data_IF_324211100633
#
_entry.id   IF_324211100633
#
_cell.length_a   1.000
_cell.length_b   1.000
_cell.length_c   1.000
_cell.angle_alpha   90.00
_cell.angle_beta   90.00
_cell.angle_gamma   90.00
#
_symmetry.space_group_name_H-M   'P 1'
#
loop_
_entity.id
_entity.type
_entity.pdbx_description
1 polymer ?
#
# COMPACT_ATOMS: atom_id res chain seq x y z
N UNK A 1 -2.75 -17.90 34.86
CA UNK A 1 -1.77 -16.40 35.03
C UNK A 1 -1.17 -15.88 33.45
N UNK A 2 -1.97 -15.07 32.91
CA UNK A 2 -2.17 -15.04 31.41
C UNK A 2 -0.82 -13.92 31.02
N UNK A 3 0.11 -14.67 30.22
CA UNK A 3 1.32 -13.99 29.34
C UNK A 3 0.61 -13.30 28.59
N UNK A 4 0.15 -11.82 28.87
CA UNK A 4 -0.06 -10.45 28.45
C UNK A 4 1.81 -10.13 27.39
N UNK A 5 2.31 -11.15 26.86
CA UNK A 5 3.04 -10.58 26.23
C UNK A 5 3.01 -9.59 24.88
N UNK A 6 3.81 -8.17 25.32
CA UNK A 6 3.42 -6.75 24.49
C UNK A 6 3.84 -7.33 23.51
N UNK A 7 4.90 -7.99 23.23
CA UNK A 7 5.37 -7.95 21.75
C UNK A 7 4.48 -8.95 20.80
N UNK A 8 3.63 -10.07 20.98
CA UNK A 8 2.37 -10.46 20.27
C UNK A 8 1.46 -9.70 20.19
N UNK A 9 0.79 -8.20 20.61
CA UNK A 9 -0.12 -7.18 20.42
C UNK A 9 0.73 -6.55 19.31
N UNK A 10 1.58 -5.83 19.54
CA UNK A 10 2.55 -5.66 18.19
C UNK A 10 2.70 -5.41 17.34
N UNK A 11 2.65 -7.12 17.09
CA UNK A 11 2.86 -8.06 16.05
C UNK A 11 1.56 -7.60 14.92
N UNK A 12 0.20 -8.25 16.10
CA UNK A 12 -0.95 -7.63 15.64
C UNK A 12 -1.43 -6.94 14.96
N UNK A 13 -0.85 -5.37 15.29
CA UNK A 13 -1.12 -4.10 14.62
C UNK A 13 -0.58 -4.12 13.35
N UNK A 14 0.73 -4.87 13.17
CA UNK A 14 1.62 -4.67 12.07
C UNK A 14 0.41 -5.69 11.13
N UNK A 15 -0.15 -6.58 11.28
CA UNK A 15 -0.37 -7.80 10.47
C UNK A 15 -2.12 -7.27 9.90
N UNK A 16 -2.11 -6.50 10.66
CA UNK A 16 -3.58 -6.26 10.38
C UNK A 16 -3.11 -4.67 9.66
N UNK A 17 -2.44 -3.73 9.79
CA UNK A 17 -1.99 -2.82 9.13
C UNK A 17 -1.75 -3.27 7.62
N UNK A 18 -0.96 -4.01 7.29
CA UNK A 18 -0.42 -4.62 6.30
C UNK A 18 -1.47 -5.59 5.18
N UNK A 19 -2.91 -5.95 5.90
CA UNK A 19 -3.89 -6.80 5.82
C UNK A 19 -4.83 -4.93 5.14
N UNK A 20 -5.38 -4.18 5.75
CA UNK A 20 -5.60 -3.04 5.44
C UNK A 20 -5.05 -2.23 4.47
N UNK A 21 -4.02 -2.07 4.13
CA UNK A 21 -3.43 -1.86 3.17
C UNK A 21 -3.68 -2.61 1.87
N UNK A 22 -3.52 -3.96 1.83
CA UNK A 22 -3.89 -4.95 0.59
C UNK A 22 -5.44 -4.95 0.18
N UNK A 23 -6.06 -4.28 0.80
CA UNK A 23 -7.75 -3.69 0.72
C UNK A 23 -8.10 -2.26 0.24
N UNK A 24 -7.15 -1.62 -0.10
CA UNK A 24 -6.92 -0.64 -0.39
C UNK A 24 -7.10 0.29 0.39
N UNK A 25 -7.75 0.46 1.72
CA UNK A 25 -7.60 1.14 2.65
C UNK A 25 -5.74 2.25 2.55
N UNK A 26 -5.93 3.68 2.88
CA UNK A 26 -4.80 4.84 2.74
C UNK A 26 -4.22 4.69 4.23
N UNK A 27 -4.98 4.23 5.43
CA UNK A 27 -4.11 4.28 6.55
C UNK A 27 -5.40 3.83 8.08
N UNK A 28 -4.44 3.73 9.08
CA UNK A 28 -5.53 2.77 10.58
C UNK A 28 -5.07 4.10 11.50
N UNK A 29 -6.80 4.01 12.05
CA UNK A 29 -6.68 4.68 13.53
C UNK A 29 -5.70 4.22 14.57
N UNK A 30 -5.46 5.11 15.62
CA UNK A 30 -5.01 4.74 16.66
C UNK A 30 -5.18 5.36 17.85
N UNK A 31 -5.28 4.09 19.15
CA UNK A 31 -5.56 4.66 20.55
C UNK A 31 -4.46 4.81 21.57
N UNK A 32 -3.56 4.43 20.83
CA UNK A 32 -2.19 4.76 21.61
C UNK A 32 -0.80 5.10 20.95
N UNK A 33 0.10 5.70 21.61
CA UNK A 33 1.14 6.45 20.96
C UNK A 33 2.15 5.18 20.26
N UNK A 34 1.94 3.94 21.49
CA UNK A 34 3.07 3.26 20.93
C UNK A 34 2.60 2.41 19.44
N UNK A 35 1.43 3.42 18.93
CA UNK A 35 0.73 2.00 17.28
C UNK A 35 1.38 2.97 16.38
N UNK A 36 2.44 4.16 17.01
CA UNK A 36 2.03 5.32 16.08
C UNK A 36 3.54 4.68 14.83
N UNK A 37 4.53 4.05 15.28
CA UNK A 37 5.58 3.97 14.51
C UNK A 37 5.36 2.58 13.37
N UNK A 38 4.16 1.91 13.99
CA UNK A 38 3.96 0.72 13.30
C UNK A 38 3.00 1.28 12.21
N UNK A 39 1.95 1.87 12.22
CA UNK A 39 1.09 2.59 11.40
C UNK A 39 1.74 3.16 10.38
N UNK A 40 2.60 4.39 10.46
CA UNK A 40 3.39 5.18 9.90
C UNK A 40 4.00 4.30 8.89
N UNK A 41 4.46 3.52 9.21
CA UNK A 41 5.39 2.56 8.46
C UNK A 41 4.95 1.26 7.17
N UNK A 42 3.71 1.07 8.03
CA UNK A 42 2.83 0.09 7.02
C UNK A 42 2.66 0.66 5.67
N UNK A 43 2.01 1.87 5.84
CA UNK A 43 1.21 2.47 4.70
C UNK A 43 1.66 3.03 3.72
N UNK A 44 2.77 3.80 3.67
CA UNK A 44 3.43 4.37 2.29
C UNK A 44 3.83 3.13 1.43
N UNK A 45 3.66 3.47 -0.25
CA UNK A 45 3.99 2.69 -0.96
C UNK A 45 5.74 2.57 -0.70
N UNK A 46 6.54 1.09 -1.76
CA UNK A 46 7.24 0.97 -2.07
C UNK A 46 8.26 1.58 -3.03
N UNK A 47 9.55 1.83 -2.95
CA UNK A 47 10.02 2.48 -4.08
C UNK A 47 9.72 1.78 -5.72
N UNK A 48 9.51 0.46 -5.91
CA UNK A 48 8.97 -0.54 -6.96
C UNK A 48 8.08 -0.15 -7.25
N UNK A 49 6.89 0.50 -6.49
CA UNK A 49 5.35 0.86 -6.47
C UNK A 49 5.43 2.17 -7.25
N UNK A 50 6.18 3.28 -6.43
CA UNK A 50 6.23 4.52 -6.81
C UNK A 50 6.78 4.39 -8.45
N UNK A 51 7.97 3.32 -8.79
CA UNK A 51 8.61 3.23 -10.16
C UNK A 51 7.88 2.82 -10.81
N UNK A 52 6.76 1.95 -10.81
CA UNK A 52 6.02 1.07 -11.76
C UNK A 52 4.88 2.28 -11.71
N UNK A 53 4.64 2.93 -11.01
CA UNK A 53 3.56 4.22 -10.88
C UNK A 53 3.76 5.27 -11.88
N UNK A 54 5.34 5.99 -11.94
CA UNK A 54 5.54 6.95 -12.91
C UNK A 54 5.68 5.72 -14.07
N UNK A 55 6.00 4.76 -14.57
CA UNK A 55 6.02 4.02 -15.63
C UNK A 55 4.53 4.32 -15.91
N UNK A 56 3.68 3.63 -15.60
CA UNK A 56 2.21 3.52 -15.98
C UNK A 56 1.91 4.96 -16.42
N UNK A 57 1.81 6.23 -15.83
CA UNK A 57 2.18 7.65 -16.01
C UNK A 57 2.64 8.09 -17.37
N UNK A 58 3.74 7.50 -17.06
CA UNK A 58 4.44 7.77 -18.84
C UNK A 58 3.69 7.38 -19.73
N UNK A 59 3.26 5.72 -19.85
CA UNK A 59 2.85 4.94 -20.89
C UNK A 59 1.53 5.50 -21.36
N UNK A 60 0.85 5.61 -20.35
CA UNK A 60 -0.65 6.42 -20.34
C UNK A 60 -0.47 7.47 -21.39
N UNK A 61 0.53 8.54 -21.10
CA UNK A 61 0.43 9.61 -21.81
C UNK A 61 0.54 9.67 -23.39
N UNK A 62 1.51 8.86 -23.60
CA UNK A 62 1.66 8.36 -24.68
C UNK A 62 0.60 7.70 -25.74
N UNK A 63 -0.54 6.99 -24.96
CA UNK A 63 -1.48 5.75 -25.41
C UNK A 63 -2.32 7.48 -26.03
N UNK A 64 -2.65 8.47 -25.47
CA UNK A 64 -3.96 9.43 -25.89
C UNK A 64 -4.75 8.88 -25.80
N UNK A 65 -5.22 8.24 -24.47
CA UNK A 65 -6.17 7.90 -23.83
C UNK A 65 -6.34 5.94 -23.97
N UNK A 66 -5.94 5.40 -24.71
CA UNK A 66 -5.99 4.30 -25.23
C UNK A 66 -5.13 3.30 -24.27
N UNK A 67 -5.91 2.29 -24.88
CA UNK A 67 -5.01 0.87 -23.28
C UNK A 67 -3.25 0.90 -23.92
N UNK A 68 -2.77 0.54 -23.33
CA UNK A 68 -0.86 0.55 -23.47
C UNK A 68 -0.46 -1.02 -23.15
N UNK A 69 -0.02 -1.78 -23.38
CA UNK A 69 1.09 -2.75 -22.61
C UNK A 69 1.84 -2.08 -21.55
N UNK A 70 2.18 -2.62 -20.78
CA UNK A 70 3.09 -2.26 -19.67
C UNK A 70 3.69 -3.29 -19.16
N UNK A 71 4.86 -4.10 -19.32
CA UNK A 71 5.69 -5.66 -18.51
C UNK A 71 4.74 -6.22 -18.69
N UNK A 72 3.74 -6.75 -19.59
CA UNK A 72 3.52 -7.92 -20.06
C UNK A 72 1.87 -7.34 -19.74
N UNK A 73 1.70 -6.30 -19.21
CA UNK A 73 -0.24 -5.90 -18.22
C UNK A 73 -0.59 -4.53 -19.53
N UNK A 74 -2.10 -4.75 -19.35
CA UNK A 74 -2.96 -4.11 -20.35
C UNK A 74 -2.51 -2.97 -19.13
N UNK A 75 -2.58 -2.13 -19.47
CA UNK A 75 -2.95 -0.13 -18.76
C UNK A 75 -3.55 0.26 -19.41
N UNK A 76 -5.12 0.45 -18.66
CA UNK A 76 -5.97 1.18 -19.36
C UNK A 76 -6.37 2.74 -17.98
N UNK A 77 -7.76 3.06 -17.85
CA UNK A 77 -8.21 4.20 -17.48
C UNK A 77 -8.34 4.01 -15.74
N UNK A 78 -8.80 2.40 -15.45
CA UNK A 78 -8.98 1.93 -14.27
C UNK A 78 -7.65 1.95 -13.38
N UNK A 79 -6.22 1.92 -14.36
CA UNK A 79 -5.09 1.50 -13.60
C UNK A 79 -4.33 2.90 -13.33
N UNK A 80 -5.27 3.95 -14.05
CA UNK A 80 -4.20 5.29 -14.26
C UNK A 80 -4.87 6.45 -12.95
N UNK A 81 -6.33 6.23 -13.02
CA UNK A 81 -7.02 7.23 -12.22
C UNK A 81 -7.21 6.58 -11.06
#
# INVERSE_FOLDING_TARGET
>A
MGLHHPRMMLSRITDDAERAKRMGFGGKLRIHPKQVNIVINAFPPTEAEIAWAQRVIAADKTSKGGAVKLDGRMIDRPVVL
#
